data_IF_274867283736
#
_entry.id   IF_274867283736
#
_cell.length_a   1.000
_cell.length_b   1.000
_cell.length_c   1.000
_cell.angle_alpha   90.00
_cell.angle_beta   90.00
_cell.angle_gamma   90.00
#
_symmetry.space_group_name_H-M   'P 1'
#
loop_
_entity.id
_entity.type
_entity.pdbx_description
1 polymer ?
#
# COMPACT_ATOMS: atom_id res chain seq x y z
N UNK A 1 43.08 -63.41 -13.05
CA UNK A 1 42.86 -64.92 -13.55
C UNK A 1 41.54 -64.68 -14.04
N UNK A 2 41.85 -65.96 -14.95
CA UNK A 2 40.85 -66.33 -16.50
C UNK A 2 39.37 -65.58 -16.35
N UNK A 3 39.30 -65.43 -17.98
CA UNK A 3 39.38 -65.82 -19.12
C UNK A 3 38.01 -66.63 -18.96
N UNK A 4 37.32 -66.52 -20.72
CA UNK A 4 36.55 -67.24 -21.27
C UNK A 4 35.31 -66.60 -22.25
N UNK A 5 35.95 -65.79 -23.15
CA UNK A 5 35.61 -66.37 -24.69
C UNK A 5 34.84 -67.40 -24.87
N UNK A 6 34.15 -67.21 -26.24
CA UNK A 6 33.64 -67.80 -27.37
C UNK A 6 32.57 -68.08 -27.52
N UNK A 7 32.23 -67.98 -28.44
CA UNK A 7 31.88 -68.14 -30.23
C UNK A 7 30.16 -68.60 -30.25
N UNK A 8 29.54 -67.67 -31.73
CA UNK A 8 29.64 -68.07 -32.87
C UNK A 8 29.00 -68.61 -33.72
N UNK A 9 28.94 -67.89 -34.87
CA UNK A 9 27.75 -68.41 -35.91
C UNK A 9 26.76 -68.48 -36.93
N UNK A 10 26.83 -67.92 -37.63
CA UNK A 10 26.26 -67.87 -38.96
C UNK A 10 24.10 -68.37 -39.08
N UNK A 11 23.75 -67.79 -39.87
CA UNK A 11 24.00 -66.99 -40.91
C UNK A 11 22.47 -68.02 -42.21
N UNK A 12 22.04 -67.30 -42.59
CA UNK A 12 21.05 -67.84 -43.37
C UNK A 12 20.26 -66.93 -44.15
N UNK A 13 20.02 -67.18 -45.32
CA UNK A 13 19.86 -65.95 -46.86
C UNK A 13 18.37 -65.98 -46.64
N UNK A 14 17.93 -64.74 -47.38
CA UNK A 14 16.90 -65.29 -48.22
C UNK A 14 15.50 -65.41 -48.52
N UNK A 15 14.27 -65.02 -48.60
CA UNK A 15 13.64 -64.54 -49.69
C UNK A 15 12.53 -63.73 -49.96
N UNK A 16 12.73 -62.80 -51.44
CA UNK A 16 11.47 -61.88 -51.69
C UNK A 16 10.13 -61.89 -51.72
N UNK A 17 9.29 -60.77 -51.33
CA UNK A 17 7.82 -61.30 -51.91
C UNK A 17 7.17 -60.65 -51.26
N UNK A 18 6.57 -59.61 -51.52
CA UNK A 18 4.87 -59.20 -50.94
C UNK A 18 5.31 -57.68 -50.44
N UNK A 19 5.13 -56.83 -51.26
CA UNK A 19 4.42 -55.23 -51.22
C UNK A 19 2.98 -55.60 -50.56
N UNK A 20 2.39 -54.94 -49.54
CA UNK A 20 1.59 -55.03 -48.66
C UNK A 20 1.75 -53.35 -47.91
N UNK A 21 1.29 -52.39 -49.27
CA UNK A 21 0.19 -51.09 -48.87
C UNK A 21 -0.27 -51.27 -47.48
N UNK A 22 0.24 -50.94 -46.10
CA UNK A 22 -0.54 -50.50 -45.12
C UNK A 22 -0.87 -48.94 -44.83
N UNK A 23 -1.79 -48.81 -45.86
CA UNK A 23 -1.81 -47.28 -45.12
C UNK A 23 -2.44 -47.26 -43.90
N UNK A 24 -1.72 -46.74 -43.06
CA UNK A 24 -1.94 -46.31 -41.96
C UNK A 24 -2.38 -44.67 -41.74
N UNK A 25 -4.09 -45.52 -41.57
CA UNK A 25 -4.84 -43.98 -40.93
C UNK A 25 -4.37 -43.33 -39.52
N UNK A 26 -3.71 -42.18 -39.58
CA UNK A 26 -3.55 -41.30 -38.55
C UNK A 26 -5.10 -40.96 -38.08
N UNK A 27 -5.49 -41.73 -37.07
CA UNK A 27 -6.40 -41.23 -35.85
C UNK A 27 -6.08 -39.93 -35.90
N UNK A 28 -5.93 -38.66 -35.85
CA UNK A 28 -6.12 -37.48 -35.15
C UNK A 28 -6.56 -37.25 -34.04
N UNK A 29 -6.66 -38.46 -32.96
CA UNK A 29 -7.65 -38.48 -31.45
C UNK A 29 -6.99 -36.65 -31.11
N UNK A 30 -8.67 -35.82 -31.49
CA UNK A 30 -8.97 -34.89 -30.56
C UNK A 30 -8.47 -34.72 -29.60
N UNK A 31 -7.73 -34.37 -29.32
CA UNK A 31 -7.43 -33.63 -27.58
C UNK A 31 -8.27 -32.99 -27.34
N UNK A 32 -9.15 -33.11 -26.45
CA UNK A 32 -10.25 -32.48 -25.89
C UNK A 32 -9.63 -31.17 -25.36
N UNK A 33 -10.23 -29.96 -26.30
CA UNK A 33 -9.65 -28.71 -26.26
C UNK A 33 -9.56 -28.51 -24.97
N UNK A 34 -8.51 -27.46 -24.63
CA UNK A 34 -8.35 -26.76 -22.98
C UNK A 34 -9.40 -25.69 -23.27
N UNK A 35 -10.36 -25.95 -22.96
CA UNK A 35 -11.66 -25.26 -22.68
C UNK A 35 -11.27 -24.42 -21.54
N UNK A 36 -10.64 -23.12 -21.46
CA UNK A 36 -10.59 -21.85 -20.16
C UNK A 36 -12.28 -22.29 -19.45
N UNK A 37 -12.49 -22.85 -18.80
CA UNK A 37 -13.66 -22.84 -17.82
C UNK A 37 -12.85 -23.00 -16.07
N UNK A 38 -12.40 -22.17 -16.14
CA UNK A 38 -13.36 -21.07 -14.79
C UNK A 38 -13.49 -19.77 -15.47
N UNK A 39 -14.78 -19.85 -14.89
CA UNK A 39 -15.59 -18.33 -14.75
C UNK A 39 -14.54 -18.45 -12.93
N UNK A 40 -13.78 -17.23 -12.85
CA UNK A 40 -13.02 -16.97 -11.72
C UNK A 40 -14.23 -17.29 -10.68
N UNK A 41 -14.48 -18.34 -9.71
CA UNK A 41 -15.10 -18.20 -9.03
C UNK A 41 -14.87 -16.69 -8.07
N UNK A 42 -16.23 -16.04 -7.60
CA UNK A 42 -16.23 -14.44 -7.45
C UNK A 42 -15.95 -14.59 -6.37
N UNK A 43 -15.16 -13.42 -5.71
CA UNK A 43 -14.54 -13.68 -4.15
C UNK A 43 -15.89 -13.30 -3.34
N UNK A 44 -15.85 -13.96 -2.25
CA UNK A 44 -16.95 -13.95 -1.53
C UNK A 44 -16.27 -13.58 -0.35
N UNK A 45 -16.69 -12.59 0.33
CA UNK A 45 -16.74 -11.76 1.02
C UNK A 45 -17.53 -11.05 2.18
N UNK A 46 -18.53 -12.27 2.65
CA UNK A 46 -19.93 -12.03 3.45
C UNK A 46 -19.65 -10.72 4.39
N UNK A 47 -20.59 -10.08 4.20
CA UNK A 47 -20.38 -8.77 5.69
C UNK A 47 -21.50 -8.26 5.60
N UNK A 48 -22.15 -8.67 6.98
CA UNK A 48 -23.22 -7.78 7.45
C UNK A 48 -22.71 -6.46 8.03
N UNK A 49 -23.49 -5.42 7.97
CA UNK A 49 -23.25 -4.10 8.00
C UNK A 49 -24.61 -3.26 9.02
N UNK A 50 -24.41 -2.42 9.78
CA UNK A 50 -25.01 -1.74 10.15
C UNK A 50 -24.64 -0.06 11.27
N UNK A 51 -25.30 0.39 11.43
CA UNK A 51 -25.02 1.88 11.84
C UNK A 51 -25.69 2.09 13.27
N UNK A 52 -24.88 2.22 14.32
CA UNK A 52 -25.22 2.77 15.43
C UNK A 52 -25.55 4.44 15.99
N UNK A 53 -27.01 4.10 16.84
CA UNK A 53 -27.30 5.81 17.00
C UNK A 53 -26.75 7.10 16.64
N UNK A 54 -25.56 6.31 17.17
CA UNK A 54 -24.18 7.84 17.81
C UNK A 54 -23.42 7.68 16.46
N UNK A 55 -23.96 7.02 15.34
CA UNK A 55 -23.13 7.55 13.62
C UNK A 55 -21.72 6.34 13.87
N UNK A 56 -21.58 5.73 14.69
CA UNK A 56 -20.35 4.12 14.28
C UNK A 56 -20.83 3.38 13.56
N UNK A 57 -19.58 3.11 12.15
CA UNK A 57 -20.49 2.54 11.71
C UNK A 57 -19.48 1.01 11.63
N UNK A 58 -20.46 -0.04 11.23
CA UNK A 58 -20.18 -1.73 11.91
C UNK A 58 -20.09 -2.39 10.60
N UNK A 59 -19.09 -3.29 10.58
CA UNK A 59 -19.26 -4.24 9.31
C UNK A 59 -18.89 -5.56 10.51
N UNK A 60 -19.11 -6.47 9.88
CA UNK A 60 -19.29 -7.81 10.18
C UNK A 60 -18.71 -8.98 9.58
N UNK A 61 -17.81 -9.27 9.20
CA UNK A 61 -17.36 -10.76 8.43
C UNK A 61 -17.48 -11.72 8.98
N UNK A 62 -18.16 -12.82 8.82
CA UNK A 62 -18.39 -14.35 10.02
C UNK A 62 -17.43 -15.34 8.75
N UNK A 63 -16.54 -15.80 9.54
CA UNK A 63 -15.56 -16.82 9.57
C UNK A 63 -14.61 -17.68 10.22
N UNK A 64 -15.53 -19.05 10.26
CA UNK A 64 -15.64 -19.90 11.67
C UNK A 64 -13.89 -20.53 11.07
N UNK A 65 -13.29 -20.44 10.51
CA UNK A 65 -12.65 -21.46 9.55
C UNK A 65 -11.39 -21.47 11.04
N UNK A 66 -11.11 -20.53 11.34
CA UNK A 66 -10.21 -20.39 13.18
C UNK A 66 -10.87 -19.86 14.14
N UNK A 67 -10.59 -20.39 15.20
CA UNK A 67 -11.33 -19.25 16.31
C UNK A 67 -10.39 -18.22 17.32
N UNK A 68 -10.27 -17.43 16.36
CA UNK A 68 -9.55 -16.51 16.30
C UNK A 68 -10.65 -15.15 15.80
N UNK A 69 -10.49 -13.69 16.19
CA UNK A 69 -11.17 -12.73 15.41
C UNK A 69 -10.20 -11.77 15.62
N UNK A 70 -10.32 -10.98 14.46
CA UNK A 70 -9.61 -9.26 13.88
C UNK A 70 -10.54 -8.61 14.28
N UNK A 71 -10.71 -7.86 15.21
CA UNK A 71 -11.32 -6.17 15.55
C UNK A 71 -10.26 -5.14 14.79
N UNK A 72 -11.07 -4.15 14.00
CA UNK A 72 -9.75 -3.08 12.95
C UNK A 72 -10.85 -1.88 13.28
N UNK A 73 -10.92 -0.45 13.61
CA UNK A 73 -11.21 0.56 13.96
C UNK A 73 -10.69 1.34 13.22
N UNK A 74 -11.23 2.20 12.71
CA UNK A 74 -10.38 3.51 11.76
C UNK A 74 -11.18 4.73 12.32
N UNK A 75 -10.19 5.47 12.43
CA UNK A 75 -10.51 6.74 12.66
C UNK A 75 -10.53 7.62 11.61
N UNK A 76 -11.27 8.12 10.30
CA UNK A 76 -11.61 9.02 9.34
C UNK A 76 -10.68 10.24 9.04
N UNK A 77 -9.32 10.19 9.91
CA UNK A 77 -8.84 11.88 10.34
C UNK A 77 -6.90 10.83 10.22
N UNK A 78 -5.78 11.31 9.30
CA UNK A 78 -4.51 11.52 9.38
C UNK A 78 -4.30 13.01 9.31
N UNK A 79 -2.89 12.78 8.83
CA UNK A 79 -1.92 13.95 9.00
C UNK A 79 -2.37 15.01 7.30
N UNK A 80 -3.40 14.50 6.99
CA UNK A 80 -3.92 15.43 5.85
C UNK A 80 -4.97 16.44 6.66
N UNK A 81 -5.63 16.08 7.30
CA UNK A 81 -6.79 16.93 8.52
C UNK A 81 -6.03 17.85 9.33
N UNK A 82 -4.78 17.84 9.70
CA UNK A 82 -4.16 18.39 10.84
C UNK A 82 -4.13 19.93 10.29
N UNK A 83 -4.10 20.73 10.86
CA UNK A 83 -4.10 22.31 10.47
C UNK A 83 -2.15 22.69 10.63
N UNK A 84 -1.76 24.07 9.89
CA UNK A 84 -0.68 24.60 9.60
C UNK A 84 0.10 24.87 11.41
N UNK A 85 1.03 24.49 11.27
CA UNK A 85 2.07 24.59 12.87
C UNK A 85 1.19 23.07 13.81
N UNK A 86 0.88 22.48 13.33
CA UNK A 86 -0.05 21.43 14.18
C UNK A 86 0.07 19.80 13.21
N UNK A 87 1.96 20.21 12.64
CA UNK A 87 2.19 18.61 11.87
C UNK A 87 2.37 17.51 13.09
N UNK A 88 2.24 16.32 12.44
CA UNK A 88 2.37 14.96 13.27
C UNK A 88 1.28 15.05 14.21
N UNK A 89 0.69 15.53 14.57
CA UNK A 89 -0.53 15.39 15.45
C UNK A 89 -1.45 13.64 15.16
N UNK A 90 -2.06 13.74 13.99
CA UNK A 90 -2.38 11.98 13.93
C UNK A 90 -1.91 11.06 14.73
N UNK A 91 0.14 11.25 14.29
CA UNK A 91 0.43 10.03 14.64
C UNK A 91 0.68 10.36 15.77
N UNK A 92 1.10 11.59 16.94
CA UNK A 92 1.31 11.82 17.93
C UNK A 92 -0.06 10.87 18.73
N UNK A 93 -1.42 10.99 18.48
CA UNK A 93 -2.61 10.89 19.02
C UNK A 93 -2.68 8.87 18.90
N UNK A 94 -1.53 8.46 17.62
CA UNK A 94 -1.75 7.15 17.99
C UNK A 94 -0.90 6.46 18.77
N UNK A 95 0.09 6.87 19.11
CA UNK A 95 0.77 6.98 20.45
C UNK A 95 0.15 7.11 21.93
N UNK A 96 -0.99 8.22 22.02
CA UNK A 96 -1.28 8.67 22.71
C UNK A 96 -2.78 7.64 23.28
N UNK A 97 -3.10 7.04 22.14
CA UNK A 97 -3.72 5.97 22.63
C UNK A 97 -3.72 5.13 22.94
N UNK A 98 -2.24 4.40 23.39
CA UNK A 98 -1.97 3.53 24.20
C UNK A 98 -1.31 4.06 25.56
N UNK A 99 -1.78 5.34 26.08
CA UNK A 99 -1.10 5.61 27.34
C UNK A 99 -2.33 5.64 28.22
N UNK A 100 -3.35 4.81 28.37
CA UNK A 100 -4.44 4.58 29.12
C UNK A 100 -5.40 5.47 28.90
N UNK A 101 -6.48 5.18 29.47
CA UNK A 101 -7.88 5.85 29.45
C UNK A 101 -8.63 5.57 30.57
N UNK A 102 -9.72 5.49 30.56
CA UNK A 102 -10.45 5.98 32.06
C UNK A 102 -10.22 4.79 32.96
N UNK A 103 -10.68 3.79 32.70
CA UNK A 103 -10.72 2.29 33.26
C UNK A 103 -9.70 1.87 32.75
N UNK A 104 -8.71 2.16 31.73
CA UNK A 104 -7.16 1.35 31.29
C UNK A 104 -6.04 1.56 31.95
N UNK A 105 -5.28 1.38 32.55
CA UNK A 105 -4.01 2.09 32.89
C UNK A 105 -2.73 1.96 31.33
N UNK A 106 -2.48 2.94 31.95
CA UNK A 106 -0.85 2.65 31.06
C UNK A 106 -0.03 1.20 30.53
N UNK A 107 -0.37 0.92 29.59
CA UNK A 107 0.41 -0.17 28.64
C UNK A 107 -0.48 -1.35 29.40
N UNK A 108 -1.81 -1.05 29.39
CA UNK A 108 -2.93 -2.03 29.70
C UNK A 108 -3.63 -2.91 28.48
N UNK A 109 -4.12 -2.05 27.69
CA UNK A 109 -4.06 -2.83 25.88
C UNK A 109 -3.24 -3.48 25.59
N UNK A 110 -1.94 -3.34 25.77
CA UNK A 110 -0.92 -4.48 25.45
C UNK A 110 -0.93 -5.82 26.26
N UNK A 111 -0.90 -5.32 27.87
CA UNK A 111 -0.87 -6.51 28.84
C UNK A 111 -2.31 -7.61 28.83
N UNK A 112 -3.30 -6.51 28.65
CA UNK A 112 -4.66 -7.85 28.55
C UNK A 112 -4.53 -8.21 27.31
N UNK A 113 -4.14 -7.55 25.71
CA UNK A 113 -4.67 -8.32 24.38
C UNK A 113 -3.21 -9.45 24.24
N UNK A 114 -2.10 -9.11 24.95
CA UNK A 114 -0.56 -10.27 24.80
C UNK A 114 -1.29 -11.51 26.37
N UNK A 115 -1.62 -11.35 27.33
CA UNK A 115 -2.06 -12.06 28.43
C UNK A 115 -3.22 -13.42 27.52
N UNK A 116 -3.92 -12.74 26.90
CA UNK A 116 -5.15 -13.16 25.81
C UNK A 116 -4.54 -14.35 24.58
N UNK A 117 -3.10 -14.16 24.62
CA UNK A 117 -2.65 -14.38 23.50
C UNK A 117 -2.86 -13.92 22.24
N UNK A 118 -2.89 -12.65 22.13
CA UNK A 118 -3.51 -11.88 20.70
C UNK A 118 -2.32 -11.04 20.20
N UNK A 119 -2.40 -10.15 19.10
CA UNK A 119 -1.77 -9.01 19.03
C UNK A 119 -2.50 -8.11 18.30
N UNK A 120 -1.75 -6.91 18.75
CA UNK A 120 -2.27 -5.47 18.63
C UNK A 120 -1.19 -4.45 18.21
N UNK A 121 -1.88 -3.03 17.30
CA UNK A 121 -1.12 -2.24 16.91
C UNK A 121 -1.89 -1.22 16.44
N UNK A 122 -1.10 0.08 16.34
CA UNK A 122 -1.88 1.16 15.44
C UNK A 122 -1.19 1.66 14.33
N UNK A 123 -1.74 2.23 13.01
CA UNK A 123 -1.29 3.05 12.20
C UNK A 123 -1.51 4.51 11.89
N UNK A 124 -0.71 5.16 11.54
CA UNK A 124 -1.56 6.48 10.67
C UNK A 124 -0.33 6.82 9.68
N UNK A 125 -1.42 7.20 8.79
CA UNK A 125 -1.18 7.98 7.15
C UNK A 125 -2.07 9.31 6.97
N UNK A 126 -1.76 9.86 6.12
CA UNK A 126 -2.11 11.07 5.93
C UNK A 126 -4.11 11.17 5.63
N UNK A 127 -4.85 9.90 5.63
CA UNK A 127 -5.86 9.67 5.71
C UNK A 127 -7.25 9.23 6.40
N UNK A 128 -6.24 8.75 7.16
CA UNK A 128 -6.79 7.50 8.88
C UNK A 128 -5.75 7.44 9.68
N UNK A 129 -6.15 7.18 11.01
CA UNK A 129 -5.71 6.47 11.83
C UNK A 129 -6.52 5.34 12.28
N UNK A 130 -5.59 3.98 12.63
CA UNK A 130 -6.59 2.70 12.53
C UNK A 130 -5.76 2.45 14.10
N UNK A 131 -6.55 1.48 14.62
CA UNK A 131 -5.89 0.04 15.81
C UNK A 131 -6.87 -0.54 15.59
N UNK A 132 -5.71 -1.78 15.53
CA UNK A 132 -6.49 -3.52 14.98
C UNK A 132 -5.88 -4.25 16.37
N UNK A 133 -6.85 -5.65 16.77
CA UNK A 133 -6.66 -6.47 17.26
C UNK A 133 -6.52 -7.70 16.75
N UNK A 134 -5.82 -8.41 17.20
CA UNK A 134 -6.33 -9.86 16.59
C UNK A 134 -5.94 -11.28 17.80
N UNK A 135 -7.03 -11.57 18.18
CA UNK A 135 -7.44 -12.35 19.46
C UNK A 135 -8.32 -13.59 19.34
N UNK A 136 -7.74 -14.44 19.94
CA UNK A 136 -9.08 -15.73 19.94
C UNK A 136 -10.27 -15.32 20.43
N UNK A 137 -11.47 -15.73 19.85
CA UNK A 137 -12.41 -15.23 19.81
C UNK A 137 -13.22 -15.09 21.17
N UNK A 138 -13.06 -15.68 21.86
CA UNK A 138 -13.65 -15.53 23.17
C UNK A 138 -13.31 -14.53 24.19
N UNK A 139 -12.45 -13.94 23.81
CA UNK A 139 -11.16 -12.52 23.94
C UNK A 139 -12.35 -10.86 23.52
N UNK A 140 -13.06 -11.54 22.54
CA UNK A 140 -14.13 -10.30 21.39
C UNK A 140 -14.41 -8.91 22.48
N UNK A 141 -15.58 -9.65 23.49
CA UNK A 141 -15.70 -8.50 23.99
C UNK A 141 -14.86 -8.50 24.97
N UNK A 142 -14.08 -8.25 25.69
CA UNK A 142 -12.81 -7.54 26.06
C UNK A 142 -12.11 -6.60 25.20
N UNK A 143 -11.78 -6.98 23.92
CA UNK A 143 -11.24 -5.91 23.18
C UNK A 143 -11.79 -5.21 23.01
N UNK A 144 -13.15 -5.42 22.87
CA UNK A 144 -14.54 -3.88 22.11
C UNK A 144 -14.47 -2.92 23.24
N UNK A 145 -14.52 -3.73 24.29
CA UNK A 145 -14.61 -2.92 25.75
C UNK A 145 -12.79 -2.07 25.91
N UNK A 146 -12.09 -2.77 25.40
CA UNK A 146 -10.90 -1.64 25.55
C UNK A 146 -11.05 -0.77 24.49
N UNK A 147 -11.51 -0.87 23.27
CA UNK A 147 -11.47 0.09 21.96
C UNK A 147 -12.76 1.08 22.55
N UNK A 148 -13.56 0.71 22.89
CA UNK A 148 -14.73 1.27 23.80
C UNK A 148 -14.52 2.46 24.42
N UNK A 149 -13.41 2.28 25.52
CA UNK A 149 -13.39 3.07 26.84
C UNK A 149 -11.98 4.28 26.27
N UNK A 150 -11.27 3.88 25.22
CA UNK A 150 -10.20 4.64 25.04
C UNK A 150 -10.93 5.80 23.85
N UNK A 151 -11.90 5.05 22.52
CA UNK A 151 -12.90 6.15 22.36
C UNK A 151 -13.43 6.72 23.09
N UNK A 152 -14.46 6.80 24.30
CA UNK A 152 -15.28 7.77 25.11
C UNK A 152 -14.41 8.58 25.93
N UNK A 153 -13.16 7.88 26.56
CA UNK A 153 -12.64 8.30 28.02
C UNK A 153 -11.12 8.40 27.79
N UNK A 154 -10.57 8.75 26.92
CA UNK A 154 -8.72 8.92 26.88
C UNK A 154 -8.53 10.11 27.69
N UNK A 155 -9.49 10.72 27.16
CA UNK A 155 -8.76 12.37 28.33
C UNK A 155 -9.20 12.42 29.31
N UNK A 156 -9.71 11.18 30.35
CA UNK A 156 -9.80 11.39 31.30
C UNK A 156 -8.82 10.94 32.12
N UNK A 157 -8.12 10.23 31.69
CA UNK A 157 -6.55 9.67 31.89
C UNK A 157 -5.34 10.51 31.31
N UNK A 158 -5.78 11.67 30.49
CA UNK A 158 -4.70 12.60 29.74
C UNK A 158 -3.99 13.33 31.05
N UNK A 159 -2.97 13.29 30.53
CA UNK A 159 -1.72 14.37 31.40
C UNK A 159 -0.67 14.85 30.72
N UNK A 160 0.18 15.96 31.12
CA UNK A 160 0.99 16.57 30.12
C UNK A 160 2.13 15.57 30.68
N UNK A 161 2.22 14.88 31.48
CA UNK A 161 3.72 14.41 31.82
C UNK A 161 3.56 13.08 30.38
N UNK A 162 2.15 12.48 30.24
CA UNK A 162 1.85 11.57 29.46
C UNK A 162 1.77 12.23 27.96
N UNK A 163 1.81 13.35 27.76
CA UNK A 163 1.88 14.26 26.35
C UNK A 163 3.59 14.34 25.79
N UNK A 164 4.39 14.98 26.90
CA UNK A 164 5.87 15.34 26.99
C UNK A 164 6.41 14.04 26.60
N UNK A 165 6.37 12.95 27.34
CA UNK A 165 6.66 11.62 26.95
C UNK A 165 6.44 11.00 25.54
N UNK A 166 5.04 11.11 24.86
CA UNK A 166 4.91 11.02 23.75
C UNK A 166 5.75 11.41 22.39
N UNK A 167 5.45 13.19 22.95
CA UNK A 167 5.93 14.01 22.17
C UNK A 167 7.82 13.35 22.06
N UNK A 168 8.15 13.12 22.79
CA UNK A 168 9.51 12.32 23.12
C UNK A 168 9.78 11.45 22.44
N UNK A 169 9.21 10.49 22.48
CA UNK A 169 9.22 9.05 21.58
C UNK A 169 8.85 9.48 20.34
N UNK A 170 7.96 10.17 19.74
CA UNK A 170 7.46 10.67 18.21
C UNK A 170 8.67 11.33 17.95
N UNK A 171 9.20 12.28 18.25
CA UNK A 171 10.81 13.07 18.09
C UNK A 171 11.79 11.74 17.98
N UNK A 172 12.10 11.01 18.76
CA UNK A 172 13.21 10.05 18.59
C UNK A 172 12.87 8.79 17.14
N UNK A 173 11.57 8.63 16.88
CA UNK A 173 11.03 7.65 15.87
C UNK A 173 11.30 8.61 14.65
N UNK A 174 10.98 9.75 14.73
CA UNK A 174 11.30 10.55 13.80
C UNK A 174 12.56 10.88 13.39
N UNK A 175 13.63 10.79 14.49
CA UNK A 175 15.26 10.70 14.14
C UNK A 175 16.04 9.06 13.53
N UNK A 176 15.01 8.31 14.54
CA UNK A 176 15.49 6.91 13.44
C UNK A 176 14.97 6.76 12.29
N UNK A 177 13.58 7.26 11.82
CA UNK A 177 13.35 6.64 11.00
C UNK A 177 13.10 7.69 9.43
N UNK A 178 13.76 9.00 9.54
CA UNK A 178 14.19 9.66 8.96
C UNK A 178 15.39 10.20 8.44
N UNK A 179 15.48 11.09 10.18
CA UNK A 179 17.02 11.87 9.62
C UNK A 179 18.06 10.74 10.07
N UNK A 180 18.65 9.64 10.70
CA UNK A 180 19.35 8.49 10.69
C UNK A 180 19.07 7.21 9.66
N UNK A 181 18.20 7.12 9.42
CA UNK A 181 18.05 6.57 8.23
C UNK A 181 18.33 6.63 6.62
N UNK A 182 19.23 5.91 5.57
CA UNK A 182 19.75 6.11 4.73
C UNK A 182 18.32 6.38 3.72
N UNK A 183 18.48 7.55 3.07
CA UNK A 183 17.50 8.29 2.25
C UNK A 183 16.18 8.84 3.37
N UNK A 184 15.85 8.56 4.63
CA UNK A 184 15.18 8.76 4.73
C UNK A 184 14.00 9.96 4.75
N UNK A 185 14.94 11.17 4.83
CA UNK A 185 14.68 12.77 4.55
C UNK A 185 14.25 12.87 3.09
N UNK A 186 14.35 12.37 2.19
CA UNK A 186 13.91 12.16 0.78
C UNK A 186 12.29 11.59 0.28
N UNK A 187 11.60 11.30 1.10
CA UNK A 187 10.44 11.00 1.40
C UNK A 187 9.87 12.54 1.41
N UNK A 188 10.18 12.94 2.52
CA UNK A 188 9.25 14.16 3.39
C UNK A 188 9.71 15.38 1.90
N UNK A 189 11.39 15.17 1.85
CA UNK A 189 10.83 16.46 0.75
C UNK A 189 10.62 16.51 -0.88
N UNK A 190 10.18 15.05 -1.25
CA UNK A 190 9.46 14.96 -1.96
C UNK A 190 8.39 15.33 -1.85
N UNK A 191 7.63 14.70 -0.61
CA UNK A 191 6.09 15.61 -0.52
C UNK A 191 5.98 17.04 -0.39
N UNK A 192 7.19 17.82 -0.17
CA UNK A 192 7.16 19.52 0.10
C UNK A 192 7.28 19.81 -1.47
N UNK A 193 8.19 19.17 -2.00
CA UNK A 193 8.23 19.36 -3.62
C UNK A 193 7.27 19.20 -4.49
N UNK A 194 6.28 17.96 -4.20
CA UNK A 194 5.07 17.76 -5.09
C UNK A 194 4.05 18.59 -4.16
N UNK A 195 3.60 18.83 -3.18
CA UNK A 195 2.51 19.22 -3.09
C UNK A 195 2.83 20.42 -2.30
N UNK A 196 1.92 21.77 -2.52
CA UNK A 196 2.38 22.95 -2.48
C UNK A 196 1.74 23.29 -0.84
N UNK A 197 2.17 24.62 -0.29
CA UNK A 197 2.05 24.77 1.33
C UNK A 197 0.16 25.20 1.12
N UNK A 198 -0.32 24.24 2.26
CA UNK A 198 -1.38 24.00 2.61
C UNK A 198 -2.48 22.96 1.68
N UNK A 199 -1.35 22.09 1.09
CA UNK A 199 -2.05 21.28 0.72
C UNK A 199 -2.32 20.28 1.78
N UNK A 200 -3.28 19.24 1.87
CA UNK A 200 -3.48 18.18 3.06
C UNK A 200 -2.18 17.05 3.09
N UNK A 201 -1.68 16.88 1.79
CA UNK A 201 -0.60 15.95 1.71
C UNK A 201 1.58 16.74 1.65
N UNK A 202 0.88 17.98 2.00
CA UNK A 202 2.39 18.48 2.14
C UNK A 202 3.51 18.36 3.49
N UNK A 203 2.74 18.24 4.62
CA UNK A 203 3.14 17.65 5.72
C UNK A 203 3.70 16.51 5.97
N UNK A 204 5.07 16.02 6.74
CA UNK A 204 5.00 14.31 6.55
C UNK A 204 3.94 13.88 7.71
N UNK A 205 3.41 12.65 7.69
CA UNK A 205 2.95 12.20 8.72
C UNK A 205 3.21 12.04 10.19
N UNK A 206 4.51 12.04 10.21
CA UNK A 206 5.52 12.06 11.24
C UNK A 206 5.75 13.52 12.16
N UNK A 207 5.04 14.21 10.81
CA UNK A 207 5.50 15.73 11.80
C UNK A 207 6.52 16.52 11.89
N UNK A 208 6.45 17.72 11.75
CA UNK A 208 7.93 18.79 12.03
C UNK A 208 8.40 19.14 13.39
N UNK A 209 9.32 18.50 14.08
CA UNK A 209 10.22 18.82 15.37
C UNK A 209 9.64 19.75 16.19
N UNK A 210 9.42 21.32 15.35
CA UNK A 210 8.52 22.16 15.78
C UNK A 210 7.78 22.32 16.21
N UNK A 211 6.53 21.60 15.38
CA UNK A 211 5.39 21.15 15.58
C UNK A 211 4.59 20.78 16.82
N UNK A 212 5.37 19.38 16.91
CA UNK A 212 5.50 18.82 17.89
C UNK A 212 5.77 18.93 19.14
N UNK A 213 6.75 19.98 18.92
CA UNK A 213 6.96 20.46 20.15
C UNK A 213 6.37 21.72 20.83
N UNK A 214 5.64 22.32 20.31
CA UNK A 214 4.76 23.41 20.47
C UNK A 214 3.11 22.70 20.64
N UNK A 215 2.74 21.39 20.72
CA UNK A 215 1.59 20.92 20.96
C UNK A 215 1.33 21.48 22.19
N UNK A 216 0.23 22.15 22.67
CA UNK A 216 -0.54 22.38 24.08
C UNK A 216 -1.43 20.98 24.18
N UNK A 217 -1.57 20.73 25.55
CA UNK A 217 -2.54 19.56 26.38
C UNK A 217 -4.23 20.55 25.34
N UNK A 218 -4.34 21.28 25.41
CA UNK A 218 -5.47 21.93 24.60
C UNK A 218 -5.74 21.66 23.53
N UNK A 219 -4.79 21.80 22.43
CA UNK A 219 -4.12 21.61 21.01
C UNK A 219 -4.79 20.18 20.89
N UNK A 220 -4.50 18.64 22.37
CA UNK A 220 -4.30 17.47 21.91
C UNK A 220 -6.02 17.01 22.11
N UNK A 221 -6.33 17.61 22.87
CA UNK A 221 -7.41 18.04 23.46
C UNK A 221 -8.96 18.11 22.43
N UNK A 222 -8.59 19.22 21.96
CA UNK A 222 -9.25 19.37 20.62
C UNK A 222 -9.36 18.70 19.56
N UNK A 223 -7.71 18.15 19.35
CA UNK A 223 -8.37 17.39 18.39
C UNK A 223 -8.83 15.84 18.86
N UNK A 224 -8.55 15.31 19.79
CA UNK A 224 -9.48 14.35 20.16
C UNK A 224 -10.75 14.70 20.46
N UNK A 225 -11.57 15.69 20.64
CA UNK A 225 -12.86 15.82 20.15
C UNK A 225 -12.98 16.04 19.41
N UNK A 226 -12.99 16.57 18.08
CA UNK A 226 -13.29 16.81 16.71
C UNK A 226 -13.06 15.28 16.02
N UNK A 227 -12.01 14.62 16.16
CA UNK A 227 -11.55 13.48 14.79
C UNK A 227 -11.98 11.65 16.03
N UNK A 228 -11.87 11.72 16.92
CA UNK A 228 -11.95 10.78 18.20
C UNK A 228 -13.24 10.32 18.03
N UNK A 229 -14.13 10.45 17.61
CA UNK A 229 -15.91 10.32 17.75
C UNK A 229 -16.25 8.91 17.16
N UNK A 230 -17.25 8.39 17.51
CA UNK A 230 -17.90 7.49 16.70
C UNK A 230 -18.73 8.10 15.40
N UNK A 231 -19.33 8.69 15.04
CA UNK A 231 -19.56 9.29 13.82
C UNK A 231 -19.06 9.79 12.40
N UNK A 232 -17.46 9.89 12.67
CA UNK A 232 -15.85 9.92 12.31
C UNK A 232 -15.38 8.58 12.32
N UNK A 233 -15.64 7.14 12.70
CA UNK A 233 -15.14 6.39 12.74
C UNK A 233 -16.03 5.14 12.22
N UNK A 234 -15.24 4.09 11.66
CA UNK A 234 -15.38 2.19 11.30
C UNK A 234 -14.57 1.43 11.77
N UNK A 235 -15.95 0.47 12.19
CA UNK A 235 -15.42 -0.98 13.23
C UNK A 235 -15.75 -2.02 12.10
N UNK A 236 -14.67 -2.76 12.06
CA UNK A 236 -15.10 -4.08 11.20
C UNK A 236 -14.55 -5.00 12.47
N UNK A 237 -15.40 -5.84 12.57
CA UNK A 237 -15.04 -7.20 13.32
C UNK A 237 -14.97 -8.38 12.07
N UNK A 238 -13.71 -9.52 12.04
CA UNK A 238 -14.11 -10.03 10.94
C UNK A 238 -13.09 -11.53 11.85
N UNK A 239 -14.47 -12.66 11.66
CA UNK A 239 -13.30 -13.97 12.50
C UNK A 239 -14.97 -14.77 12.98
N UNK A 240 -13.98 -15.75 14.02
CA UNK A 240 -14.91 -16.52 14.51
C UNK A 240 -15.92 -15.95 15.64
N UNK A 241 -17.10 -15.08 14.54
CA UNK A 241 -18.26 -14.04 15.71
C UNK A 241 -19.57 -14.60 14.94
N UNK A 242 -20.66 -14.36 15.62
CA UNK A 242 -21.92 -14.37 14.47
C UNK A 242 -22.36 -12.71 14.95
N UNK A 243 -22.90 -12.25 13.72
CA UNK A 243 -23.22 -10.62 13.58
C UNK A 243 -24.24 -10.03 14.85
N UNK A 244 -25.10 -11.15 15.08
CA UNK A 244 -26.02 -10.82 16.15
C UNK A 244 -25.54 -10.32 17.67
N UNK A 245 -24.50 -11.25 17.72
CA UNK A 245 -23.66 -11.44 19.01
C UNK A 245 -22.77 -10.21 18.96
N UNK A 246 -21.81 -9.97 18.19
CA UNK A 246 -21.27 -8.39 17.86
C UNK A 246 -22.25 -7.43 17.90
N UNK A 247 -23.52 -7.42 17.26
CA UNK A 247 -24.23 -6.09 17.42
C UNK A 247 -24.77 -5.63 18.64
N UNK A 248 -24.45 -6.78 19.57
CA UNK A 248 -25.25 -6.46 20.93
C UNK A 248 -24.10 -5.96 21.68
N UNK A 249 -22.87 -6.49 21.66
CA UNK A 249 -21.86 -6.06 22.29
C UNK A 249 -21.60 -4.87 21.57
N UNK A 250 -21.03 -4.54 20.85
CA UNK A 250 -20.98 -3.33 20.10
C UNK A 250 -22.14 -2.55 20.61
N UNK A 251 -23.37 -2.22 20.58
CA UNK A 251 -24.33 -1.49 21.19
C UNK A 251 -24.44 -1.35 22.82
N UNK A 252 -23.70 -1.88 23.37
CA UNK A 252 -23.48 -2.09 24.92
C UNK A 252 -22.03 -1.21 25.09
N UNK A 253 -21.01 -1.03 24.74
CA UNK A 253 -20.14 -0.84 24.54
C UNK A 253 -19.58 0.47 24.07
N UNK A 254 -20.60 0.94 22.75
CA UNK A 254 -20.25 2.15 22.28
C UNK A 254 -21.28 3.08 21.74
N UNK A 255 -21.93 2.26 22.22
CA UNK A 255 -24.28 3.12 21.92
C UNK A 255 -23.98 4.25 22.57
N UNK A 256 -23.69 4.63 23.92
CA UNK A 256 -23.30 5.59 24.74
C UNK A 256 -22.52 7.04 24.60
N UNK A 257 -21.58 6.68 23.93
CA UNK A 257 -20.17 7.66 23.58
C UNK A 257 -21.06 8.73 22.69
N UNK A 258 -21.46 9.88 22.98
CA UNK A 258 -22.02 10.56 22.52
C UNK A 258 -20.98 10.99 20.72
N UNK A 259 -21.98 11.28 19.80
CA UNK A 259 -21.55 12.11 18.29
C UNK A 259 -20.73 13.24 18.37
N UNK A 260 -19.59 13.24 18.02
CA UNK A 260 -19.34 14.73 17.57
C UNK A 260 -19.52 15.45 16.36
N UNK A 261 -19.31 16.35 16.08
CA UNK A 261 -19.56 17.45 14.67
C UNK A 261 -19.39 16.82 13.58
N UNK A 262 -19.50 16.41 12.66
CA UNK A 262 -19.98 15.72 11.19
C UNK A 262 -18.35 16.60 10.58
N UNK A 263 -17.65 15.19 10.64
CA UNK A 263 -16.05 16.07 9.55
C UNK A 263 -16.40 16.36 8.46
N UNK A 264 -15.73 17.50 7.58
CA UNK A 264 -15.65 18.07 6.80
C UNK A 264 -14.87 16.55 5.70
N UNK A 265 -16.04 16.70 4.38
CA UNK A 265 -15.70 15.50 3.46
C UNK A 265 -14.85 16.20 2.79
N UNK A 266 -13.77 14.78 2.74
CA UNK A 266 -13.00 14.61 1.47
C UNK A 266 -13.03 14.90 -0.03
N UNK A 267 -12.92 15.67 -0.04
CA UNK A 267 -12.89 16.23 -2.03
C UNK A 267 -11.33 16.31 -2.37
N UNK A 268 -11.89 15.12 -3.92
CA UNK A 268 -10.08 15.50 -4.83
C UNK A 268 -9.32 17.14 -4.75
N UNK A 269 -8.02 16.64 -4.70
CA UNK A 269 -7.12 18.60 -4.62
C UNK A 269 -5.77 18.06 -5.61
N UNK A 270 -6.23 17.85 -6.88
CA UNK A 270 -5.16 16.98 -7.82
C UNK A 270 -3.99 18.51 -7.86
N UNK A 271 -3.09 17.99 -8.03
CA UNK A 271 -1.79 18.90 -7.96
C UNK A 271 -0.93 18.98 -9.87
N UNK A 272 -1.12 20.44 -9.95
CA UNK A 272 -0.25 20.81 -11.50
C UNK A 272 1.04 21.12 -11.39
N UNK A 273 2.07 20.55 -11.81
CA UNK A 273 3.08 21.44 -11.95
C UNK A 273 3.56 22.32 -13.36
N UNK A 274 3.77 23.31 -13.31
CA UNK A 274 4.06 23.96 -14.47
C UNK A 274 5.45 23.90 -15.51
N UNK A 275 6.20 23.55 -14.44
CA UNK A 275 7.77 23.14 -14.70
C UNK A 275 8.22 22.10 -13.85
N UNK A 276 9.32 21.32 -14.61
CA UNK A 276 10.27 20.24 -13.40
C UNK A 276 10.84 20.94 -12.58
N UNK A 277 10.67 20.28 -11.16
CA UNK A 277 11.46 20.94 -10.54
C UNK A 277 12.77 20.06 -9.61
N UNK A 278 13.54 20.65 -9.76
CA UNK A 278 15.48 19.49 -9.58
C UNK A 278 15.75 19.89 -7.85
N UNK A 279 16.08 19.28 -7.18
CA UNK A 279 16.60 19.14 -6.08
C UNK A 279 17.45 18.36 -6.06
N UNK A 280 18.94 18.32 -5.07
CA UNK A 280 19.36 17.53 -4.62
C UNK A 280 20.03 18.05 -2.91
N UNK A 281 19.98 16.31 -2.33
CA UNK A 281 20.04 16.27 -0.99
C UNK A 281 21.35 15.23 -0.91
N UNK A 282 22.61 15.92 0.10
CA UNK A 282 23.52 15.02 0.37
C UNK A 282 23.02 14.23 1.45
N UNK A 283 23.21 12.83 1.91
CA UNK A 283 23.53 11.86 3.01
C UNK A 283 24.27 11.02 3.62
N UNK A 284 24.01 10.49 3.53
CA UNK A 284 24.83 9.69 4.33
C UNK A 284 24.78 7.87 4.07
N UNK A 285 24.90 8.07 2.72
CA UNK A 285 24.77 6.88 2.38
C UNK A 285 26.19 6.30 1.13
N UNK A 286 25.92 5.04 0.83
CA UNK A 286 27.04 4.73 -0.09
C UNK A 286 26.85 4.76 -1.63
N UNK A 287 25.43 4.90 -1.68
CA UNK A 287 24.92 5.14 -3.62
C UNK A 287 24.27 5.86 -3.33
N UNK A 288 24.40 7.09 -4.70
CA UNK A 288 23.52 7.85 -5.11
C UNK A 288 22.26 7.00 -5.72
N UNK A 289 20.99 7.86 -5.17
CA UNK A 289 19.46 7.74 -5.76
C UNK A 289 18.90 8.80 -5.98
N UNK A 290 18.38 8.61 -7.59
CA UNK A 290 17.34 9.19 -8.13
C UNK A 290 15.73 9.22 -7.91
N UNK A 291 15.23 9.45 -7.69
CA UNK A 291 13.47 9.90 -7.69
C UNK A 291 12.80 10.86 -8.66
N UNK A 292 11.79 10.24 -8.98
CA UNK A 292 11.29 10.81 -10.32
C UNK A 292 9.57 10.95 -9.48
N UNK A 293 9.26 12.14 -9.76
CA UNK A 293 7.82 11.83 -9.20
C UNK A 293 6.79 12.87 -10.06
N UNK A 294 5.70 12.25 -10.25
CA UNK A 294 4.56 13.10 -11.06
C UNK A 294 3.28 12.85 -10.51
N UNK A 295 2.60 14.42 -10.27
CA UNK A 295 1.53 14.22 -9.77
C UNK A 295 -0.05 13.53 -10.62
N UNK A 296 -0.65 12.43 -10.03
CA UNK A 296 -1.56 11.97 -10.95
C UNK A 296 -3.09 12.02 -9.95
N UNK A 297 -3.73 11.35 -10.45
CA UNK A 297 -4.91 11.36 -9.82
C UNK A 297 -4.72 10.50 -8.56
N UNK A 298 -6.33 10.80 -8.47
CA UNK A 298 -6.93 10.58 -7.14
C UNK A 298 -7.34 8.87 -7.01
N UNK A 299 -7.60 8.33 -5.78
CA UNK A 299 -7.85 7.10 -5.96
C UNK A 299 -9.33 7.03 -6.10
N UNK A 300 -9.60 5.88 -6.86
CA UNK A 300 -11.07 5.38 -7.34
C UNK A 300 -11.35 6.05 -8.64
N UNK A 301 -10.30 6.71 -8.73
CA UNK A 301 -10.21 7.66 -10.95
C UNK A 301 -9.99 6.76 -11.72
N UNK A 302 -11.23 7.06 -13.01
CA UNK A 302 -11.07 6.03 -14.09
C UNK A 302 -9.52 5.70 -14.37
N UNK A 303 -8.72 6.58 -14.29
CA UNK A 303 -7.07 6.27 -14.53
C UNK A 303 -6.38 5.13 -13.76
N UNK A 304 -6.56 4.97 -12.63
CA UNK A 304 -6.05 4.52 -11.28
C UNK A 304 -5.54 3.26 -11.87
N UNK A 305 -6.37 2.21 -12.36
CA UNK A 305 -5.95 1.16 -12.54
C UNK A 305 -4.99 1.11 -13.99
N UNK A 306 -5.07 1.87 -14.76
CA UNK A 306 -4.41 1.77 -15.66
C UNK A 306 -3.08 2.16 -15.60
N UNK A 307 -2.66 3.41 -14.81
CA UNK A 307 -1.42 4.15 -13.80
C UNK A 307 -0.93 2.80 -13.34
N UNK A 308 -1.22 1.80 -12.51
CA UNK A 308 -1.43 0.57 -11.48
C UNK A 308 -0.04 -0.37 -12.52
N UNK A 309 -1.23 -0.23 -13.36
CA UNK A 309 -0.60 -1.33 -14.93
C UNK A 309 0.63 -1.56 -15.32
N UNK A 310 0.57 0.45 -15.84
CA UNK A 310 1.69 1.28 -16.41
C UNK A 310 2.98 0.86 -15.34
N UNK A 311 2.49 0.74 -14.16
CA UNK A 311 4.01 1.12 -13.10
C UNK A 311 4.08 -0.23 -13.20
N UNK A 312 3.40 -1.34 -12.70
CA UNK A 312 3.66 -2.68 -12.66
C UNK A 312 4.89 -3.24 -14.16
N UNK A 313 4.13 -2.77 -15.59
CA UNK A 313 4.97 -3.21 -16.23
C UNK A 313 6.19 -2.66 -16.41
N UNK A 314 6.70 -1.38 -16.06
CA UNK A 314 7.42 -0.27 -15.93
C UNK A 314 8.51 -0.54 -15.20
N UNK A 315 8.47 -0.90 -13.46
CA UNK A 315 9.31 -1.06 -12.80
C UNK A 315 9.05 -1.63 -11.70
N UNK A 316 7.81 -2.60 -11.56
CA UNK A 316 7.61 -3.70 -10.70
C UNK A 316 8.38 -5.14 -10.98
N UNK A 317 9.32 -6.03 -9.64
CA UNK A 317 9.91 -6.62 -10.00
C UNK A 317 10.86 -7.01 -11.37
N UNK A 318 11.69 -8.17 -11.34
CA UNK A 318 12.46 -8.43 -12.13
C UNK A 318 12.64 -8.79 -13.56
N UNK A 319 11.33 -8.74 -13.61
CA UNK A 319 10.62 -9.02 -15.44
C UNK A 319 10.16 -7.81 -15.60
N UNK A 320 10.36 -7.12 -15.04
CA UNK A 320 9.74 -5.64 -15.75
C UNK A 320 10.97 -5.02 -16.07
N UNK A 321 10.37 -3.44 -17.50
CA UNK A 321 11.35 -3.11 -18.49
C UNK A 321 12.12 -2.46 -17.79
N UNK A 322 12.52 -1.25 -16.83
CA UNK A 322 13.61 -0.66 -16.26
C UNK A 322 14.40 -1.63 -15.31
N UNK A 323 14.15 -2.89 -14.53
CA UNK A 323 14.75 -3.96 -13.88
C UNK A 323 15.53 -4.68 -15.26
N UNK A 324 14.90 -5.01 -16.20
CA UNK A 324 15.73 -5.86 -17.20
C UNK A 324 16.80 -5.31 -17.75
N UNK A 325 16.42 -3.98 -18.27
CA UNK A 325 17.40 -2.58 -18.26
C UNK A 325 18.56 -2.09 -17.68
N UNK A 326 18.79 -1.30 -16.79
CA UNK A 326 19.30 -0.92 -15.88
C UNK A 326 19.90 -2.02 -14.67
N UNK A 327 19.36 -2.90 -14.31
CA UNK A 327 20.00 -3.82 -13.40
C UNK A 327 20.36 -5.43 -13.74
N UNK A 328 19.82 -5.56 -14.63
CA UNK A 328 20.35 -6.88 -15.43
C UNK A 328 21.22 -7.28 -16.53
N UNK A 329 20.98 -5.74 -17.33
CA UNK A 329 21.69 -6.16 -18.84
C UNK A 329 22.66 -5.30 -18.87
N UNK A 330 22.54 -3.92 -17.98
CA UNK A 330 23.50 -2.84 -18.21
C UNK A 330 24.53 -2.56 -16.62
N UNK A 331 23.68 -3.16 -15.76
CA UNK A 331 24.24 -3.10 -14.23
C UNK A 331 24.67 -1.72 -13.83
N UNK A 332 24.22 -0.97 -14.33
CA UNK A 332 23.97 0.49 -13.66
C UNK A 332 23.88 0.58 -12.92
N UNK A 333 22.26 0.11 -12.18
CA UNK A 333 21.73 0.28 -10.79
C UNK A 333 21.50 -0.91 -10.21
N UNK A 334 21.60 -0.48 -8.77
CA UNK A 334 21.39 -1.74 -8.04
C UNK A 334 20.06 -2.06 -7.92
N UNK A 335 19.27 -1.19 -7.88
CA UNK A 335 17.65 -1.18 -7.48
C UNK A 335 17.10 -0.45 -8.33
N UNK A 336 15.42 -0.59 -8.82
CA UNK A 336 14.93 -0.13 -9.59
C UNK A 336 13.41 -0.40 -9.25
N UNK A 337 12.25 0.48 -8.41
CA UNK A 337 10.82 0.24 -8.51
C UNK A 337 10.24 1.64 -9.30
N UNK A 338 8.94 1.35 -9.97
CA UNK A 338 8.19 2.08 -10.17
C UNK A 338 6.62 2.01 -9.92
N UNK A 339 6.06 2.95 -9.51
CA UNK A 339 4.49 2.48 -9.15
C UNK A 339 3.31 3.48 -9.14
N UNK A 340 2.53 3.88 -8.91
CA UNK A 340 1.05 4.14 -8.54
C UNK A 340 0.66 4.38 -7.43
N UNK A 341 0.72 5.95 -6.69
CA UNK A 341 0.11 6.25 -5.28
C UNK A 341 -1.04 7.01 -5.29
N UNK A 342 -2.36 6.19 -5.38
CA UNK A 342 -3.66 7.11 -4.94
C UNK A 342 -4.16 7.42 -3.74
N UNK A 343 -4.16 8.55 -3.32
CA UNK A 343 -4.92 8.18 -1.71
C UNK A 343 -6.64 9.32 -2.70
N UNK A 344 -6.86 9.55 -1.31
CA UNK A 344 -8.23 10.05 -1.98
C UNK A 344 -8.30 11.39 -2.31
N UNK A 345 -7.21 12.63 -1.71
CA UNK A 345 -7.26 13.96 -2.77
C UNK A 345 -6.74 14.16 -3.67
N UNK A 346 -5.28 13.24 -3.93
CA UNK A 346 -4.31 13.41 -5.02
C UNK A 346 -3.83 12.29 -5.30
N UNK A 347 -3.03 11.93 -6.47
CA UNK A 347 -2.05 10.86 -6.13
C UNK A 347 -0.59 11.20 -7.00
N UNK A 348 0.17 10.06 -6.90
CA UNK A 348 1.56 10.24 -7.47
C UNK A 348 1.65 9.06 -8.55
N UNK A 349 2.80 9.31 -9.56
CA UNK A 349 3.40 8.27 -9.80
C UNK A 349 4.97 8.38 -9.19
N UNK A 350 5.62 7.37 -8.61
CA UNK A 350 6.78 7.45 -8.65
C UNK A 350 8.52 6.56 -9.05
N UNK A 351 8.94 7.24 -9.68
CA UNK A 351 9.84 6.21 -10.50
C UNK A 351 11.31 6.39 -9.51
N UNK A 352 12.09 5.43 -8.84
CA UNK A 352 13.19 5.35 -7.86
C UNK A 352 13.93 4.38 -8.36
N UNK A 353 15.54 5.10 -8.81
CA UNK A 353 16.26 4.50 -9.08
C UNK A 353 17.77 4.53 -8.38
N UNK A 354 18.26 3.33 -7.62
CA UNK A 354 19.29 3.26 -6.51
C UNK A 354 20.72 2.83 -7.75
N UNK A 355 21.61 3.92 -7.99
CA UNK A 355 22.49 4.07 -9.02
C UNK A 355 23.65 2.79 -8.45
N UNK A 356 24.58 1.77 -9.39
CA UNK A 356 25.54 1.11 -8.79
C UNK A 356 26.65 2.30 -8.29
N UNK A 357 27.61 1.87 -7.91
CA UNK A 357 28.91 2.70 -7.73
C UNK A 357 29.44 3.17 -8.96
N UNK A 358 29.79 4.72 -9.27
CA UNK A 358 30.49 5.08 -10.41
C UNK A 358 29.27 5.13 -11.79
N UNK A 359 28.18 4.71 -11.33
CA UNK A 359 27.45 5.26 -12.23
C UNK A 359 26.33 6.55 -12.68
N UNK A 360 26.28 7.31 -13.50
CA UNK A 360 25.81 8.05 -13.75
C UNK A 360 24.37 8.56 -13.61
N UNK A 361 23.67 9.22 -12.21
CA UNK A 361 22.25 9.42 -12.16
C UNK A 361 22.00 9.94 -13.74
N UNK A 362 22.84 11.13 -14.06
CA UNK A 362 22.21 12.08 -15.42
C UNK A 362 21.81 10.51 -16.74
N UNK A 363 22.30 9.83 -16.36
CA UNK A 363 22.59 8.66 -17.32
C UNK A 363 21.03 7.75 -17.08
N UNK A 364 21.37 7.54 -15.96
CA UNK A 364 20.18 6.87 -15.50
C UNK A 364 18.43 7.37 -15.83
N UNK A 365 18.60 8.31 -15.32
CA UNK A 365 17.42 9.49 -15.51
C UNK A 365 17.01 9.45 -17.13
N UNK A 366 18.16 9.71 -17.88
CA UNK A 366 17.83 9.57 -19.78
C UNK A 366 17.23 7.78 -20.12
N UNK A 367 17.88 6.78 -19.29
CA UNK A 367 17.45 5.89 -19.93
C UNK A 367 15.95 5.48 -18.98
N UNK A 368 15.58 6.11 -18.15
CA UNK A 368 13.88 5.69 -17.55
C UNK A 368 13.42 6.75 -18.33
N UNK A 369 13.29 7.79 -19.06
CA UNK A 369 12.61 8.59 -19.93
C UNK A 369 12.51 7.59 -21.36
N UNK A 370 13.38 6.79 -21.90
CA UNK A 370 13.43 6.27 -22.99
C UNK A 370 12.33 4.97 -23.02
N UNK A 371 12.36 4.46 -21.52
CA UNK A 371 11.64 3.09 -21.66
C UNK A 371 10.30 3.58 -20.97
N UNK A 372 9.99 4.93 -20.35
CA UNK A 372 8.88 5.56 -20.50
C UNK A 372 8.34 6.06 -22.26
N UNK A 373 9.01 6.73 -22.78
CA UNK A 373 8.62 6.91 -23.88
C UNK A 373 8.29 5.41 -24.94
N UNK A 374 9.37 4.69 -24.84
CA UNK A 374 9.07 3.42 -25.59
C UNK A 374 7.10 2.68 -25.13
N UNK A 375 7.37 2.52 -23.72
CA UNK A 375 5.85 1.85 -23.79
C UNK A 375 4.84 2.75 -24.07
N UNK A 376 5.05 3.71 -23.70
CA UNK A 376 3.86 5.30 -24.11
C UNK A 376 4.07 4.95 -25.73
N UNK A 377 4.94 4.83 -26.42
CA UNK A 377 4.84 4.38 -28.45
C UNK A 377 4.36 3.50 -28.33
N UNK A 378 5.24 2.53 -28.48
CA UNK A 378 5.12 1.20 -28.49
C UNK A 378 4.06 0.56 -27.99
N UNK A 379 3.14 0.52 -26.71
CA UNK A 379 2.47 0.30 -25.99
C UNK A 379 3.46 -1.25 -25.35
N UNK A 380 2.42 -1.61 -24.13
CA UNK A 380 2.29 -2.86 -23.50
C UNK A 380 2.66 -4.39 -24.60
N UNK A 381 3.51 -5.34 -24.59
CA UNK A 381 2.90 -6.32 -25.25
C UNK A 381 2.13 -7.59 -24.30
N UNK A 382 1.82 -8.63 -24.97
CA UNK A 382 0.33 -9.31 -24.13
C UNK A 382 0.98 -9.92 -22.85
N UNK A 383 2.27 -10.42 -23.23
CA UNK A 383 2.92 -10.55 -22.09
C UNK A 383 3.35 -9.62 -20.83
N UNK A 384 3.45 -8.76 -21.07
CA UNK A 384 3.67 -8.29 -20.12
C UNK A 384 2.30 -7.57 -19.34
N UNK A 385 1.05 -7.40 -19.97
CA UNK A 385 -0.35 -6.95 -19.90
C UNK A 385 -0.84 -8.31 -18.77
N UNK A 386 -0.39 -9.82 -19.15
CA UNK A 386 -1.13 -10.71 -18.66
C UNK A 386 -0.50 -10.56 -17.26
N UNK A 387 0.73 -10.69 -17.16
CA UNK A 387 2.10 -10.65 -16.16
C UNK A 387 1.35 -9.40 -14.98
N UNK A 388 1.59 -7.96 -15.08
CA UNK A 388 0.93 -7.00 -14.32
C UNK A 388 -0.50 -7.52 -14.02
N UNK A 389 -1.36 -7.74 -14.82
CA UNK A 389 -3.23 -8.33 -14.47
C UNK A 389 -3.13 -9.50 -13.21
N UNK A 390 -2.35 -10.62 -13.77
CA UNK A 390 -2.18 -11.66 -12.78
C UNK A 390 -1.44 -11.57 -11.31
N UNK A 391 -0.46 -10.17 -11.58
CA UNK A 391 0.48 -9.93 -10.00
C UNK A 391 -0.66 -8.99 -9.43
N UNK A 392 -1.57 -8.01 -10.04
CA UNK A 392 -2.81 -7.59 -8.88
C UNK A 392 -3.73 -8.04 -8.39
N UNK A 393 -4.00 -9.40 -9.37
CA UNK A 393 -4.79 -10.13 -8.96
C UNK A 393 -4.44 -11.04 -8.13
N UNK A 394 -3.35 -11.44 -7.80
CA UNK A 394 -2.19 -12.66 -6.75
C UNK A 394 -2.26 -11.96 -5.46
N UNK A 395 -2.22 -10.00 -5.90
CA UNK A 395 -1.91 -9.49 -4.50
C UNK A 395 -3.00 -8.89 -3.81
N UNK A 396 -4.38 -8.71 -4.35
CA UNK A 396 -5.93 -8.63 -4.18
C UNK A 396 -6.22 -10.31 -3.33
N UNK A 397 -5.89 -10.99 -3.58
CA UNK A 397 -6.59 -12.38 -3.19
C UNK A 397 -5.10 -12.95 -1.91
N UNK A 398 -3.65 -12.17 -2.21
CA UNK A 398 -2.83 -12.40 -0.96
C UNK A 398 -3.71 -11.61 0.57
N UNK A 399 -4.20 -10.53 -0.15
CA UNK A 399 -4.68 -9.57 1.45
C UNK A 399 -5.63 -10.08 2.16
N UNK A 400 -6.19 -10.73 1.30
CA UNK A 400 -7.62 -11.52 1.78
C UNK A 400 -7.60 -12.55 2.50
N UNK A 401 -6.36 -13.06 2.45
CA UNK A 401 -5.97 -14.54 3.43
C UNK A 401 -6.06 -14.18 4.88
N UNK A 402 -5.38 -13.14 5.22
CA UNK A 402 -5.84 -13.06 6.59
C UNK A 402 -7.13 -12.64 6.81
N UNK A 403 -7.81 -12.59 8.00
CA UNK A 403 -8.72 -11.76 8.75
C UNK A 403 -8.34 -10.30 9.36
N UNK A 404 -7.26 -9.63 9.35
CA UNK A 404 -6.79 -8.61 9.63
C UNK A 404 -6.92 -7.83 7.62
N UNK A 405 -6.45 -8.50 7.04
CA UNK A 405 -6.52 -7.81 5.32
C UNK A 405 -7.84 -7.89 5.29
N UNK A 406 -8.72 -8.71 5.53
CA UNK A 406 -10.32 -9.08 5.49
C UNK A 406 -10.54 -7.52 6.08
N UNK A 407 -10.63 -7.43 6.87
CA UNK A 407 -11.09 -6.36 7.62
C UNK A 407 -10.72 -5.01 7.67
N UNK A 408 -9.32 -4.67 7.14
CA UNK A 408 -8.65 -3.49 6.56
C UNK A 408 -9.31 -3.04 5.28
N UNK A 409 -9.20 -4.04 4.33
CA UNK A 409 -9.69 -3.92 2.93
C UNK A 409 -11.51 -3.37 3.07
N UNK A 410 -12.13 -4.19 4.05
CA UNK A 410 -13.86 -3.83 4.01
C UNK A 410 -13.80 -2.68 4.52
N UNK A 411 -13.04 -2.27 5.76
CA UNK A 411 -12.70 -0.72 6.47
C UNK A 411 -12.45 0.60 5.08
N UNK A 412 -11.84 0.21 4.22
CA UNK A 412 -10.87 1.10 3.41
C UNK A 412 -12.28 1.05 2.29
N UNK A 413 -13.06 0.26 1.97
CA UNK A 413 -14.36 0.49 1.02
C UNK A 413 -15.34 0.69 1.78
N UNK A 414 -15.61 0.71 2.98
CA UNK A 414 -16.85 0.98 3.54
C UNK A 414 -16.38 2.57 4.20
N UNK A 415 -15.35 3.44 4.25
CA UNK A 415 -14.48 4.56 4.56
C UNK A 415 -14.42 4.99 3.26
N UNK A 416 -14.15 4.92 1.88
CA UNK A 416 -14.22 5.30 0.54
C UNK A 416 -15.20 5.51 -0.15
N UNK A 417 -15.67 4.21 0.13
CA UNK A 417 -17.23 4.42 -0.96
C UNK A 417 -18.06 4.43 -0.51
N UNK A 418 -18.87 3.88 0.86
CA UNK A 418 -19.54 3.35 1.43
C UNK A 418 -20.56 2.20 1.51
N UNK A 419 -19.26 1.09 0.57
CA UNK A 419 -20.12 -0.14 0.82
C UNK A 419 -19.15 -0.59 1.07
N UNK A 420 -18.95 -1.91 1.78
CA UNK A 420 -17.74 -3.33 2.37
C UNK A 420 -17.47 -4.06 1.48
N UNK A 421 -17.94 -4.71 0.29
CA UNK A 421 -17.34 -5.58 -0.80
C UNK A 421 -17.45 -4.89 -1.83
N UNK A 422 -16.35 -4.77 -2.52
CA UNK A 422 -15.71 -4.07 -3.62
C UNK A 422 -14.93 -4.76 -4.35
N UNK A 423 -14.35 -6.18 -4.17
CA UNK A 423 -13.58 -7.10 -4.49
C UNK A 423 -13.52 -7.05 -5.75
N UNK A 424 -14.82 -8.11 -5.93
CA UNK A 424 -15.22 -7.71 -7.89
C UNK A 424 -14.85 -6.96 -8.68
N UNK A 425 -15.49 -6.34 -7.93
CA UNK A 425 -15.53 -4.51 -8.89
C UNK A 425 -14.27 -3.95 -9.18
N UNK A 426 -13.22 -4.21 -7.99
CA UNK A 426 -11.74 -3.84 -7.98
C UNK A 426 -11.17 -5.00 -9.19
N UNK A 427 -11.23 -6.48 -8.85
CA UNK A 427 -10.71 -7.44 -10.40
C UNK A 427 -11.10 -7.00 -11.19
N UNK A 428 -12.31 -6.70 -11.29
CA UNK A 428 -13.03 -6.55 -13.08
C UNK A 428 -12.14 -5.24 -13.57
N UNK A 429 -11.95 -3.81 -12.95
CA UNK A 429 -11.12 -2.91 -12.93
C UNK A 429 -10.30 -2.92 -13.35
N UNK A 430 -9.06 -3.51 -13.05
CA UNK A 430 -8.25 -4.24 -13.48
C UNK A 430 -8.06 -5.06 -14.60
N UNK A 431 -9.07 -5.91 -14.51
CA UNK A 431 -8.95 -6.75 -16.26
C UNK A 431 -9.48 -5.86 -17.59
N UNK A 432 -10.25 -5.50 -16.92
CA UNK A 432 -10.60 -4.00 -18.01
C UNK A 432 -9.85 -3.06 -18.65
N UNK A 433 -8.77 -3.31 -18.29
CA UNK A 433 -7.59 -2.18 -18.48
C UNK A 433 -7.05 -2.47 -19.83
N UNK A 434 -6.81 -1.86 -20.82
CA UNK A 434 -6.19 -2.40 -22.23
C UNK A 434 -4.78 -1.92 -22.66
N UNK A 435 -3.59 -2.22 -23.46
CA UNK A 435 -2.93 -1.89 -23.78
C UNK A 435 -3.26 -0.27 -24.27
N UNK A 436 -4.01 0.23 -24.97
CA UNK A 436 -4.72 1.31 -25.13
C UNK A 436 -4.47 2.20 -24.39
N UNK A 437 -5.08 1.91 -22.99
CA UNK A 437 -5.50 2.40 -21.93
C UNK A 437 -3.87 2.38 -21.40
N UNK A 438 -2.91 2.02 -21.11
CA UNK A 438 -1.58 1.72 -20.33
C UNK A 438 -1.03 2.70 -21.07
N UNK A 439 -0.83 3.24 -22.48
CA UNK A 439 -0.19 4.05 -23.35
C UNK A 439 -0.71 5.82 -23.86
N UNK A 440 -2.35 5.55 -23.03
CA UNK A 440 -3.05 6.36 -23.13
C UNK A 440 -2.42 7.54 -21.70
N UNK A 441 -2.69 6.73 -20.41
CA UNK A 441 -2.24 7.32 -19.30
C UNK A 441 -0.83 7.80 -19.11
N UNK A 442 0.61 6.68 -20.00
CA UNK A 442 1.92 7.28 -19.77
C UNK A 442 1.80 8.46 -20.29
N UNK A 443 0.89 8.89 -21.92
CA UNK A 443 0.89 10.43 -22.67
C UNK A 443 0.15 11.45 -22.03
N UNK A 444 -0.52 10.82 -20.89
CA UNK A 444 -1.57 11.83 -20.56
C UNK A 444 -0.93 12.18 -18.84
N UNK A 445 -0.61 11.83 -17.97
CA UNK A 445 0.57 12.05 -16.74
C UNK A 445 1.76 11.73 -16.88
N UNK A 446 2.04 10.90 -17.88
CA UNK A 446 3.89 11.00 -17.57
C UNK A 446 5.10 11.49 -18.55
N UNK A 447 4.51 10.81 -19.93
CA UNK A 447 5.74 10.97 -20.87
C UNK A 447 5.92 12.81 -20.93
N UNK A 448 6.88 13.73 -20.91
CA UNK A 448 7.13 14.93 -21.32
C UNK A 448 5.90 15.91 -20.07
N UNK A 449 5.84 15.44 -19.45
CA UNK A 449 5.41 16.52 -18.52
C UNK A 449 5.87 16.67 -17.25
N UNK A 450 5.64 17.52 -16.73
CA UNK A 450 6.53 18.22 -15.79
C UNK A 450 6.28 17.42 -14.36
N UNK A 451 7.44 17.14 -13.98
CA UNK A 451 7.32 16.41 -12.17
C UNK A 451 8.85 16.83 -11.57
N UNK A 452 8.88 16.57 -10.39
CA UNK A 452 9.93 16.36 -9.34
C UNK A 452 11.12 15.70 -9.75
N UNK A 453 12.53 15.88 -9.66
CA UNK A 453 13.38 15.16 -10.11
C UNK A 453 14.35 15.55 -8.71
N UNK A 454 14.52 14.50 -7.77
CA UNK A 454 15.25 14.41 -6.60
C UNK A 454 16.16 13.73 -6.81
N UNK A 455 17.61 13.93 -6.04
CA UNK A 455 19.33 13.26 -6.40
C UNK A 455 19.15 13.67 -4.91
N UNK A 456 19.36 12.06 -4.62
CA UNK A 456 20.07 11.89 -3.11
C UNK A 456 21.39 11.28 -3.28
N UNK A 457 22.86 12.31 -2.66
CA UNK A 457 23.78 11.60 -3.33
C UNK A 457 24.45 11.77 -1.54
N UNK A 458 25.63 10.70 -2.24
CA UNK A 458 26.61 10.58 -1.00
C UNK A 458 27.53 11.98 -0.28
N UNK A 459 27.37 12.56 1.27
CA UNK A 459 27.74 13.80 1.88
C UNK A 459 29.14 14.50 0.45
N UNK A 460 29.48 15.11 0.27
CA UNK A 460 30.46 15.61 -0.22
C UNK A 460 30.84 15.70 -1.74
N UNK A 461 29.39 15.03 -2.49
CA UNK A 461 29.69 14.48 -3.75
C UNK A 461 28.41 14.87 -4.61
N UNK A 462 28.19 16.10 -4.62
CA UNK A 462 27.05 16.44 -5.02
C UNK A 462 27.06 17.06 -6.99
N UNK A 463 28.54 16.87 -7.47
CA UNK A 463 28.60 15.96 -8.91
C UNK A 463 27.86 14.47 -9.36
N UNK A 464 27.40 14.00 -8.34
CA UNK A 464 27.13 12.63 -8.72
C UNK A 464 24.96 13.34 -8.96
N UNK A 465 24.64 14.23 -8.76
CA UNK A 465 23.26 14.47 -8.78
C UNK A 465 23.23 14.58 -10.43
N UNK A 466 21.99 14.07 -11.01
CA UNK A 466 21.37 14.43 -12.25
C UNK A 466 21.22 15.85 -12.53
N UNK A 467 22.23 16.13 -13.39
CA UNK A 467 22.21 16.88 -14.32
C UNK A 467 20.95 17.77 -15.01
N UNK A 468 20.78 18.72 -15.31
CA UNK A 468 19.52 19.22 -16.48
C UNK A 468 19.92 18.84 -17.57
N UNK A 469 19.15 18.20 -18.61
CA UNK A 469 19.75 18.09 -19.66
C UNK A 469 20.30 19.41 -20.72
N UNK A 470 21.34 19.15 -21.42
CA UNK A 470 21.72 20.43 -21.95
C UNK A 470 20.69 20.74 -23.08
N UNK A 471 20.35 22.37 -22.61
CA UNK A 471 19.40 22.75 -24.18
C UNK A 471 20.23 23.25 -25.07
N UNK A 472 20.13 22.54 -26.33
CA UNK A 472 20.87 23.14 -27.30
C UNK A 472 19.95 23.74 -27.86
N UNK A 473 20.44 25.42 -28.48
CA UNK A 473 19.50 25.76 -28.81
C UNK A 473 19.16 25.77 -29.61
#
# INVERSE_FOLDING_TARGET
MRDGRMEGRKGGRINQGVRRIVVLAVLLSALPGFRPSASAQALRVPTDTFTLSNGLKVAVHEDHSAPLVAVNLWYHVGSGREVAGRSGFAHLFEHMMFQGSKDVDKGGHFGVVQEAGGTLNGSTNTDRTNYYEMVPSNYLEQVLWLEADRMGYLLDAFSQEKLDNQRDVVKNERRQNYENAPYGLASIRLGEMLYPEGHPYHAPTIGYQADLTAASPEDVAGFFRQWYVPNNASLVIAGDVKPADVRRLVTRYFGDIPAGQPAPAVKPLPVTLSADRRDVMEDRVTLARLSLVWPTVERWNADEDALDIFGAILGQGRSSRLYQRLVYREQAAQAVNAGQGSRPQAGQFQVTVTAREGASLSQLEREVYEEIARLADEGPTAEEMARARNGNEARSVYQLQTLLGKADRINQYLTERGTPDLFNQELARYAAVTPADVQRVARAYIRGRPHIILSVVPNGHRELAAQAPEVHP
#
